data_IF_559618929424
#
_entry.id   IF_559618929424
#
_cell.length_a   1.000
_cell.length_b   1.000
_cell.length_c   1.000
_cell.angle_alpha   90.00
_cell.angle_beta   90.00
_cell.angle_gamma   90.00
#
_symmetry.space_group_name_H-M   'P 1'
#
loop_
_entity.id
_entity.type
_entity.pdbx_description
1 polymer ?
#
# COMPACT_ATOMS: atom_id res chain seq x y z
N UNK A 1 7.77 -13.43 19.84
CA UNK A 1 8.89 -12.34 20.26
C UNK A 1 8.42 -11.06 21.11
N UNK A 2 9.71 -10.26 21.30
CA UNK A 2 9.54 -8.93 21.65
C UNK A 2 10.67 -7.83 20.57
N UNK A 3 9.42 -7.03 19.53
CA UNK A 3 10.00 -6.55 18.69
C UNK A 3 9.83 -4.61 18.73
N UNK A 4 10.90 -4.14 18.68
CA UNK A 4 10.81 -2.54 18.65
C UNK A 4 11.10 -2.06 17.13
N UNK A 5 9.95 -1.76 16.49
CA UNK A 5 10.31 -1.03 15.41
C UNK A 5 10.04 0.99 15.48
N UNK A 6 10.98 0.97 14.39
CA UNK A 6 11.93 2.80 14.57
C UNK A 6 10.97 3.04 13.31
N UNK A 7 10.01 4.12 13.41
CA UNK A 7 9.33 4.80 12.42
C UNK A 7 9.82 6.33 12.56
N UNK A 8 10.23 6.62 11.50
CA UNK A 8 11.02 7.73 11.51
C UNK A 8 9.68 9.07 10.93
N UNK A 9 8.37 9.04 10.92
CA UNK A 9 7.68 9.91 10.24
C UNK A 9 6.04 9.30 10.86
N UNK A 10 5.23 10.64 10.90
CA UNK A 10 3.89 10.37 11.16
C UNK A 10 3.53 9.44 10.38
N UNK A 11 2.79 8.06 11.18
CA UNK A 11 1.52 7.48 10.16
C UNK A 11 0.52 7.20 11.08
N UNK A 12 -0.03 7.90 12.03
CA UNK A 12 -1.45 8.02 12.74
C UNK A 12 -1.40 9.20 12.95
N UNK A 13 -3.07 10.14 12.82
CA UNK A 13 -3.75 9.08 11.49
C UNK A 13 -3.09 8.86 10.65
N UNK A 14 -3.66 7.52 9.68
CA UNK A 14 -3.35 7.17 8.40
C UNK A 14 -3.97 8.06 7.42
N UNK A 15 -3.68 8.63 6.58
CA UNK A 15 -4.10 9.43 5.55
C UNK A 15 -3.57 9.02 4.30
N UNK A 16 -2.67 9.03 4.27
CA UNK A 16 -1.94 7.90 2.82
C UNK A 16 -1.51 7.10 2.73
N UNK A 17 -1.21 6.11 1.16
CA UNK A 17 -1.24 4.44 1.74
C UNK A 17 0.11 3.92 2.32
N UNK A 18 1.08 4.81 2.08
CA UNK A 18 2.11 4.52 2.71
C UNK A 18 2.20 4.40 4.66
N UNK A 19 1.30 5.46 5.01
CA UNK A 19 0.98 5.26 6.49
C UNK A 19 0.11 4.60 6.55
N UNK A 20 -1.07 3.90 5.68
CA UNK A 20 -2.13 2.84 5.89
C UNK A 20 -1.43 1.34 5.66
N UNK A 21 -0.03 0.88 5.33
CA UNK A 21 0.70 0.31 5.78
C UNK A 21 1.77 -0.18 6.47
N UNK A 22 2.44 1.23 6.93
CA UNK A 22 2.97 0.74 8.43
C UNK A 22 1.69 0.39 9.88
N UNK A 23 0.33 1.00 9.55
CA UNK A 23 -0.53 0.87 10.43
C UNK A 23 -0.93 -0.83 10.77
N UNK A 24 -1.14 -0.51 9.36
CA UNK A 24 -1.82 -2.06 9.03
C UNK A 24 -0.98 -3.42 9.32
N UNK A 25 0.53 -3.31 8.87
CA UNK A 25 1.37 -4.45 9.17
C UNK A 25 1.71 -4.46 10.48
N UNK A 26 1.39 -3.44 11.01
CA UNK A 26 2.00 -3.36 12.85
C UNK A 26 0.48 -4.03 13.32
N UNK A 27 -0.72 -3.60 12.99
CA UNK A 27 -1.80 -4.21 13.59
C UNK A 27 -1.97 -5.80 13.43
N UNK A 28 -1.68 -6.35 12.31
CA UNK A 28 -1.60 -7.36 11.99
C UNK A 28 -0.40 -8.64 12.28
N UNK A 29 0.92 -7.92 12.50
CA UNK A 29 1.91 -8.19 13.09
C UNK A 29 1.99 -8.49 14.09
N UNK A 30 1.55 -7.63 15.47
CA UNK A 30 1.31 -7.32 16.56
C UNK A 30 -0.04 -8.95 17.26
N UNK A 31 -0.50 -9.85 15.91
CA UNK A 31 -1.11 -10.66 16.57
C UNK A 31 0.00 -12.29 16.56
N UNK A 32 0.82 -11.81 16.21
CA UNK A 32 2.37 -12.79 15.94
C UNK A 32 2.98 -12.48 17.28
N UNK A 33 3.34 -11.36 17.21
CA UNK A 33 4.66 -10.56 18.18
C UNK A 33 4.21 -9.44 19.10
N UNK A 34 4.88 -9.08 20.41
CA UNK A 34 4.50 -8.18 21.31
C UNK A 34 5.26 -6.85 20.45
N UNK A 35 4.92 -6.20 19.69
CA UNK A 35 5.28 -4.72 19.23
C UNK A 35 5.19 -3.65 19.74
N UNK A 36 6.42 -3.04 20.07
CA UNK A 36 6.85 -1.33 20.22
C UNK A 36 6.84 -0.84 18.97
N UNK A 37 6.25 0.41 19.01
CA UNK A 37 6.73 1.02 17.82
C UNK A 37 7.31 2.41 18.39
N UNK A 38 8.44 3.05 17.97
CA UNK A 38 8.83 4.08 18.64
C UNK A 38 8.69 5.16 17.27
N UNK A 39 8.61 6.15 17.49
CA UNK A 39 8.12 6.88 16.12
C UNK A 39 8.04 8.77 16.96
N UNK A 40 7.67 9.67 15.72
CA UNK A 40 7.58 11.11 16.16
C UNK A 40 6.84 11.71 16.76
N UNK A 41 6.53 12.70 17.42
CA UNK A 41 5.43 12.83 18.41
C UNK A 41 3.94 13.86 17.83
N UNK A 42 4.07 13.32 16.61
CA UNK A 42 2.50 14.14 15.97
C UNK A 42 1.71 12.71 15.71
N UNK A 43 2.10 11.47 16.23
CA UNK A 43 1.38 10.52 16.23
C UNK A 43 0.59 10.27 16.69
N UNK A 44 -0.53 9.64 16.94
CA UNK A 44 -1.98 9.69 17.91
C UNK A 44 -1.83 8.27 18.29
N UNK A 45 -1.07 7.79 19.45
CA UNK A 45 -1.16 6.41 20.28
C UNK A 45 -2.13 6.39 20.70
N UNK A 46 -3.76 6.84 20.76
CA UNK A 46 -4.90 6.46 21.08
C UNK A 46 -5.46 5.28 19.47
N UNK A 47 -4.62 5.68 18.39
CA UNK A 47 -5.44 5.28 17.38
C UNK A 47 -4.04 3.61 16.85
N UNK A 48 -3.00 3.15 17.36
CA UNK A 48 -2.97 2.22 17.43
C UNK A 48 -3.35 1.16 17.68
N UNK A 49 -3.39 0.16 16.76
CA UNK A 49 -4.73 -0.73 17.29
C UNK A 49 -3.07 -2.55 17.19
N UNK A 50 -3.20 -2.72 18.64
CA UNK A 50 -2.89 -4.15 18.82
C UNK A 50 -1.52 -4.26 18.84
N UNK A 51 -0.55 -2.61 19.22
CA UNK A 51 0.81 -2.53 19.51
C UNK A 51 0.35 -1.46 19.93
N UNK A 52 2.01 -1.31 20.95
CA UNK A 52 2.31 -0.11 21.61
C UNK A 52 3.22 1.22 21.07
N UNK A 53 2.09 2.38 21.40
CA UNK A 53 3.69 3.34 20.32
C UNK A 53 3.74 4.46 21.03
N UNK A 54 4.84 4.62 20.86
CA UNK A 54 6.18 5.38 21.73
C UNK A 54 6.35 7.00 20.92
N UNK A 55 6.03 7.73 21.20
CA UNK A 55 6.47 8.88 20.55
C UNK A 55 7.70 9.91 21.14
N UNK A 56 8.76 9.04 20.79
CA UNK A 56 9.85 9.33 21.53
C UNK A 56 10.96 10.59 20.51
N UNK A 57 10.98 9.99 19.36
CA UNK A 57 12.06 10.69 18.27
C UNK A 57 10.81 12.30 17.81
N UNK A 58 11.84 13.13 17.55
CA UNK A 58 11.65 14.19 18.08
C UNK A 58 11.09 14.92 16.17
N UNK A 59 10.24 15.62 16.27
CA UNK A 59 9.47 15.75 14.95
C UNK A 59 10.39 16.35 13.95
N UNK A 60 11.60 17.15 14.20
CA UNK A 60 12.61 17.69 13.40
C UNK A 60 13.62 17.02 12.75
N UNK A 61 14.53 17.39 11.70
CA UNK A 61 15.07 16.23 10.73
C UNK A 61 16.48 16.08 11.69
N UNK A 62 17.36 16.70 12.46
CA UNK A 62 17.89 16.26 13.33
C UNK A 62 17.97 15.11 13.64
N UNK A 63 16.73 14.55 14.12
CA UNK A 63 16.17 13.17 14.78
C UNK A 63 16.95 12.45 13.78
N UNK A 64 17.43 12.35 12.43
CA UNK A 64 18.20 10.86 11.49
C UNK A 64 19.54 11.35 11.86
N UNK A 65 20.43 11.95 12.80
CA UNK A 65 21.74 12.09 13.61
C UNK A 65 21.90 12.30 14.56
N UNK A 66 21.34 12.02 15.44
CA UNK A 66 21.29 12.44 17.04
C UNK A 66 21.91 10.96 17.70
N UNK A 67 22.75 11.30 18.23
CA UNK A 67 23.28 10.12 18.83
C UNK A 67 22.78 9.94 20.15
N UNK A 68 22.33 10.75 20.83
CA UNK A 68 21.71 10.35 22.20
C UNK A 68 20.37 9.73 22.20
N UNK A 69 20.01 9.22 21.20
CA UNK A 69 18.79 8.12 20.88
C UNK A 69 19.35 6.90 20.68
N UNK A 70 20.74 6.51 20.74
CA UNK A 70 21.17 5.27 20.88
C UNK A 70 20.79 4.87 22.12
N UNK A 71 20.81 5.55 23.25
CA UNK A 71 21.17 5.27 24.81
C UNK A 71 19.59 5.19 25.28
N UNK A 72 18.48 5.93 24.31
CA UNK A 72 17.30 6.06 24.84
C UNK A 72 17.02 4.59 24.32
N UNK A 73 17.04 3.99 23.01
CA UNK A 73 16.71 3.08 22.94
C UNK A 73 16.95 1.61 23.28
N UNK A 74 18.53 1.66 23.24
CA UNK A 74 19.13 0.89 24.26
C UNK A 74 18.46 0.64 25.02
N UNK A 75 17.82 1.56 25.92
CA UNK A 75 16.98 1.40 27.71
C UNK A 75 16.01 0.65 27.22
N UNK A 76 15.03 1.40 26.33
CA UNK A 76 13.99 0.34 25.81
C UNK A 76 14.20 -1.08 25.61
N UNK A 77 15.20 -1.31 24.74
CA UNK A 77 15.57 -2.58 23.97
C UNK A 77 15.38 -3.62 25.64
N UNK A 78 16.50 -3.02 26.65
CA UNK A 78 16.52 -3.86 28.10
C UNK A 78 15.24 -3.59 28.47
N UNK A 79 14.20 -3.01 29.03
CA UNK A 79 13.15 -2.73 29.44
C UNK A 79 12.07 -4.13 28.71
N UNK A 80 11.90 -3.42 27.64
CA UNK A 80 11.05 -4.63 26.23
C UNK A 80 11.47 -5.90 26.36
N UNK A 81 12.85 -6.44 26.96
CA UNK A 81 13.48 -7.29 26.58
C UNK A 81 13.57 -7.82 25.21
N UNK A 82 13.62 -6.97 24.10
CA UNK A 82 13.52 -6.86 22.58
C UNK A 82 14.57 -7.91 22.20
N UNK A 83 14.00 -9.01 21.28
CA UNK A 83 15.12 -9.72 20.58
C UNK A 83 15.34 -9.57 18.94
N UNK A 84 14.51 -8.16 18.30
CA UNK A 84 14.27 -7.58 17.68
C UNK A 84 14.13 -6.46 17.20
N UNK A 85 14.72 -5.32 15.84
CA UNK A 85 14.87 -4.21 15.89
C UNK A 85 14.33 -4.25 14.18
N UNK A 86 13.07 -3.56 13.84
CA UNK A 86 12.71 -3.28 12.78
C UNK A 86 13.05 -1.59 12.34
N UNK A 87 13.65 -1.46 11.56
CA UNK A 87 13.86 -0.08 10.79
C UNK A 87 12.99 0.01 9.59
N UNK A 88 11.78 0.64 9.78
CA UNK A 88 10.83 1.61 8.83
C UNK A 88 11.72 2.30 7.87
N UNK A 89 12.40 1.73 6.98
CA UNK A 89 13.21 2.72 6.40
C UNK A 89 14.73 2.57 6.23
N UNK A 90 15.67 2.60 5.74
CA UNK A 90 17.13 2.69 6.08
C UNK A 90 17.82 3.68 6.48
N UNK A 91 16.92 4.57 6.63
CA UNK A 91 17.28 5.72 7.39
C UNK A 91 17.72 6.12 8.83
N UNK A 92 17.73 5.07 9.66
CA UNK A 92 17.99 4.37 10.99
C UNK A 92 18.97 3.68 10.88
N UNK A 93 19.59 3.15 9.77
CA UNK A 93 20.84 2.07 9.61
C UNK A 93 22.23 2.56 9.98
N UNK A 94 22.75 3.27 10.50
CA UNK A 94 23.31 3.43 11.49
C UNK A 94 23.39 3.31 12.91
N UNK A 95 22.02 3.78 13.68
CA UNK A 95 21.54 3.14 14.85
C UNK A 95 21.14 1.81 14.95
N UNK A 96 20.71 1.18 13.88
CA UNK A 96 20.09 -0.02 13.91
C UNK A 96 21.66 -0.96 13.67
N UNK A 97 22.88 -0.54 13.41
CA UNK A 97 24.12 -1.30 13.09
C UNK A 97 24.52 -1.11 14.55
N UNK A 98 24.55 -0.05 15.39
CA UNK A 98 24.77 0.43 16.62
C UNK A 98 24.15 -0.99 17.53
N UNK A 99 22.93 -0.77 17.70
CA UNK A 99 22.09 -1.29 18.12
C UNK A 99 22.14 -3.23 18.34
N UNK A 100 22.32 -3.69 16.80
CA UNK A 100 22.55 -4.94 16.54
C UNK A 100 23.78 -5.19 17.12
N UNK A 101 25.26 -4.35 17.43
CA UNK A 101 26.20 -4.85 18.19
C UNK A 101 26.32 -4.63 19.37
N UNK A 102 25.43 -3.41 20.25
CA UNK A 102 25.76 -3.54 21.23
C UNK A 102 24.87 -4.18 22.16
N UNK A 103 23.70 -4.63 21.53
CA UNK A 103 22.59 -4.92 22.57
C UNK A 103 22.08 -6.44 22.12
N UNK A 104 22.47 -6.76 21.18
CA UNK A 104 22.88 -8.44 20.30
C UNK A 104 21.57 -8.65 19.56
N UNK A 105 20.96 -7.55 19.30
CA UNK A 105 19.41 -7.75 18.44
C UNK A 105 19.31 -8.14 17.34
N UNK A 106 18.62 -8.59 16.62
CA UNK A 106 18.92 -8.95 15.08
C UNK A 106 17.88 -7.55 14.81
N UNK A 107 18.39 -7.63 13.52
CA UNK A 107 18.31 -6.27 12.78
C UNK A 107 17.40 -6.43 11.54
N UNK A 108 16.26 -6.13 11.54
CA UNK A 108 15.29 -6.29 10.23
C UNK A 108 15.10 -4.68 9.71
N UNK A 109 15.31 -4.45 8.34
CA UNK A 109 14.95 -3.81 7.54
C UNK A 109 13.77 -3.68 6.78
N UNK A 110 13.04 -2.81 6.54
CA UNK A 110 11.35 -2.98 6.01
C UNK A 110 11.67 -1.65 5.35
N UNK A 111 11.88 -2.04 3.63
CA UNK A 111 12.02 -0.69 2.82
C UNK A 111 10.59 -0.93 2.45
N UNK A 112 9.92 0.76 2.20
CA UNK A 112 8.48 0.93 1.36
C UNK A 112 9.26 1.13 0.31
N UNK A 113 10.28 1.40 -0.41
CA UNK A 113 11.04 1.75 -1.95
C UNK A 113 12.79 1.60 -1.80
N UNK A 114 12.93 1.24 -2.97
CA UNK A 114 14.78 1.69 -2.94
C UNK A 114 14.84 3.18 -2.79
N UNK A 115 15.59 3.65 -1.88
CA UNK A 115 15.86 5.21 -1.70
C UNK A 115 16.58 5.99 -2.56
N UNK A 116 17.50 5.50 -2.78
CA UNK A 116 18.43 5.58 -3.61
C UNK A 116 17.99 5.50 -5.17
N UNK A 117 17.49 4.82 -5.77
CA UNK A 117 16.73 4.78 -6.99
C UNK A 117 15.43 5.76 -7.19
N UNK A 118 15.04 5.97 -5.66
CA UNK A 118 13.92 6.81 -5.95
C UNK A 118 14.79 7.98 -5.86
N UNK A 119 15.07 8.53 -5.40
CA UNK A 119 16.03 9.94 -5.22
C UNK A 119 17.02 10.31 -6.52
N UNK A 120 17.25 8.97 -7.05
CA UNK A 120 18.11 9.49 -8.59
C UNK A 120 16.60 9.58 -9.37
N UNK A 121 15.61 8.99 -9.64
CA UNK A 121 14.59 9.09 -10.45
C UNK A 121 14.14 10.94 -10.68
N UNK A 122 14.53 11.26 -9.20
CA UNK A 122 14.06 12.87 -9.09
C UNK A 122 15.43 14.01 -9.01
N UNK A 123 16.27 13.17 -9.90
CA UNK A 123 17.49 13.80 -10.16
C UNK A 123 18.45 14.26 -9.30
N UNK A 124 18.41 13.79 -8.05
CA UNK A 124 19.31 14.47 -7.22
C UNK A 124 20.77 13.89 -6.43
N UNK A 125 21.56 14.81 -6.88
CA UNK A 125 23.18 14.47 -7.26
C UNK A 125 23.57 13.66 -6.31
N UNK A 126 23.04 13.54 -5.07
CA UNK A 126 23.88 12.69 -3.89
C UNK A 126 23.24 11.13 -3.70
N UNK A 127 22.19 11.23 -4.85
CA UNK A 127 21.66 9.81 -4.94
C UNK A 127 22.16 8.41 -4.59
N UNK A 128 23.64 8.64 -5.30
CA UNK A 128 24.79 7.32 -4.97
C UNK A 128 25.02 7.60 -3.31
N UNK A 129 25.29 8.43 -2.43
CA UNK A 129 25.64 8.76 -1.38
C UNK A 129 24.44 7.44 -0.53
N UNK A 130 23.64 8.04 -0.89
CA UNK A 130 21.85 7.47 -0.42
C UNK A 130 22.07 5.86 -0.95
N UNK A 131 22.28 5.51 -2.06
CA UNK A 131 22.25 4.14 -2.39
C UNK A 131 23.26 3.62 -1.39
N UNK A 132 24.83 3.90 -1.39
CA UNK A 132 25.31 2.96 -0.96
C UNK A 132 25.07 2.53 0.80
N UNK A 133 24.36 4.06 1.11
CA UNK A 133 23.99 4.02 2.74
C UNK A 133 22.81 2.74 2.96
N UNK A 134 21.98 2.61 2.46
CA UNK A 134 20.93 2.05 1.60
C UNK A 134 21.36 0.31 1.89
N UNK A 135 22.15 0.12 0.72
CA UNK A 135 22.87 -0.69 0.12
C UNK A 135 23.88 -1.66 1.74
N UNK A 136 24.88 -0.81 2.47
CA UNK A 136 25.33 -1.02 3.75
C UNK A 136 24.32 -1.66 4.44
N UNK A 137 23.00 -0.73 5.04
CA UNK A 137 22.44 -0.92 5.66
C UNK A 137 21.35 -2.19 5.42
N UNK A 138 20.78 -2.50 4.55
CA UNK A 138 20.40 -3.95 4.32
C UNK A 138 21.74 -5.05 3.85
N UNK A 139 23.08 -4.89 3.79
CA UNK A 139 23.82 -6.38 4.01
C UNK A 139 24.09 -6.36 5.19
N UNK A 140 24.22 -5.41 5.92
CA UNK A 140 23.98 -5.36 7.79
C UNK A 140 23.23 -6.54 8.60
N UNK A 141 21.99 -5.96 8.19
CA UNK A 141 20.53 -6.58 8.34
C UNK A 141 20.59 -8.78 8.26
N UNK A 142 20.24 -8.72 9.65
CA UNK A 142 19.69 -10.31 9.61
C UNK A 142 18.53 -10.37 8.46
N UNK A 143 17.34 -9.26 8.73
CA UNK A 143 16.71 -9.80 7.09
C UNK A 143 15.73 -8.42 6.68
N UNK A 144 15.66 -8.89 5.42
CA UNK A 144 15.09 -7.82 4.85
C UNK A 144 13.73 -7.83 4.43
N UNK A 145 12.67 -6.95 4.39
CA UNK A 145 11.59 -6.94 3.91
C UNK A 145 11.49 -5.93 2.70
N UNK A 146 10.48 -5.98 1.81
CA UNK A 146 10.63 -5.33 0.54
C UNK A 146 8.98 -5.17 -0.28
N UNK A 147 8.57 -4.16 -0.12
CA UNK A 147 6.87 -4.27 -0.43
C UNK A 147 6.61 -4.74 -1.81
N UNK A 148 7.88 -4.63 -2.87
CA UNK A 148 7.54 -5.61 -4.01
C UNK A 148 8.70 -6.32 -4.27
N UNK A 149 8.19 -7.36 -5.31
CA UNK A 149 9.33 -8.41 -5.80
C UNK A 149 10.30 -8.03 -6.33
N UNK A 150 9.64 -6.63 -7.20
CA UNK A 150 11.25 -6.07 -8.46
C UNK A 150 12.01 -5.50 -7.86
N UNK A 151 11.61 -4.77 -5.88
CA UNK A 151 12.35 -4.37 -5.49
C UNK A 151 13.81 -5.19 -4.74
N UNK A 152 12.99 -6.24 -4.20
CA UNK A 152 13.61 -7.27 -3.50
C UNK A 152 14.31 -8.20 -4.56
N UNK A 153 14.47 -8.01 -6.02
CA UNK A 153 15.18 -8.85 -6.73
C UNK A 153 16.32 -8.03 -7.10
N UNK A 154 15.67 -6.67 -7.38
CA UNK A 154 16.69 -5.36 -7.40
C UNK A 154 18.11 -5.77 -6.54
N UNK A 155 17.54 -5.53 -5.19
CA UNK A 155 18.07 -5.13 -4.05
C UNK A 155 19.59 -7.19 -3.76
N UNK A 156 18.99 -8.13 -4.00
CA UNK A 156 19.03 -9.09 -4.23
C UNK A 156 20.63 -8.86 -5.13
N UNK A 157 20.52 -8.82 -6.28
CA UNK A 157 21.08 -8.22 -7.40
C UNK A 157 21.99 -7.46 -7.46
N UNK A 158 21.92 -6.33 -7.10
CA UNK A 158 22.73 -4.84 -6.52
C UNK A 158 23.28 -4.59 -5.12
N UNK A 159 22.25 -4.89 -4.13
CA UNK A 159 23.16 -4.87 -2.85
C UNK A 159 23.90 -6.07 -2.98
N UNK A 160 23.66 -7.27 -3.44
CA UNK A 160 24.12 -8.40 -3.07
C UNK A 160 23.73 -9.26 -1.91
N UNK A 161 22.29 -9.08 -1.87
CA UNK A 161 21.89 -9.71 -0.56
C UNK A 161 21.74 -11.01 -0.82
N UNK A 162 21.51 -12.02 -0.08
CA UNK A 162 21.04 -13.34 0.04
C UNK A 162 19.67 -13.85 0.13
N UNK A 163 19.55 -14.34 -1.04
CA UNK A 163 17.66 -14.42 -1.14
C UNK A 163 17.26 -14.94 0.18
N UNK A 164 17.92 -15.93 0.65
CA UNK A 164 16.72 -16.58 1.66
C UNK A 164 16.89 -15.37 3.47
N UNK A 165 17.47 -14.11 2.63
CA UNK A 165 17.33 -13.15 3.88
C UNK A 165 16.26 -12.08 3.49
N UNK A 166 15.89 -12.36 2.44
CA UNK A 166 14.52 -11.26 1.64
C UNK A 166 13.25 -11.66 1.36
N UNK A 167 12.66 -10.86 1.88
CA UNK A 167 11.00 -11.60 1.92
C UNK A 167 10.47 -10.23 1.66
N UNK A 168 9.30 -10.70 0.50
CA UNK A 168 8.51 -9.56 -0.05
C UNK A 168 7.53 -9.73 0.86
N UNK A 169 7.31 -8.48 1.23
CA UNK A 169 5.76 -8.27 2.69
C UNK A 169 5.18 -6.61 1.41
N UNK A 170 4.37 -7.15 1.23
CA UNK A 170 3.56 -6.42 0.18
C UNK A 170 2.06 -5.57 0.95
N UNK A 171 2.12 -4.76 0.14
CA UNK A 171 0.92 -3.76 0.87
C UNK A 171 0.07 -4.62 0.79
N UNK A 172 -1.55 -4.87 1.20
CA UNK A 172 -2.38 -5.69 1.53
C UNK A 172 -3.73 -5.46 1.61
N UNK A 173 -4.96 -6.08 1.79
CA UNK A 173 -6.02 -5.87 2.01
C UNK A 173 -6.19 -6.29 3.29
N UNK A 174 -7.67 -5.48 4.26
CA UNK A 174 -8.02 -6.03 5.34
C UNK A 174 -9.16 -7.26 4.99
N UNK A 175 -9.43 -7.58 3.88
CA UNK A 175 -10.39 -8.41 3.51
C UNK A 175 -9.79 -10.03 3.22
N UNK A 176 -10.52 -10.76 3.90
CA UNK A 176 -9.68 -12.27 3.41
C UNK A 176 -10.33 -13.20 2.51
N UNK A 177 -12.07 -12.60 2.08
CA UNK A 177 -11.98 -13.21 1.03
C UNK A 177 -13.16 -12.15 0.51
N UNK A 178 -13.88 -12.61 -1.15
CA UNK A 178 -14.65 -11.85 -1.69
C UNK A 178 -15.84 -11.69 -0.68
N UNK A 179 -16.58 -10.77 -1.32
CA UNK A 179 -17.93 -10.40 -0.22
C UNK A 179 -18.92 -11.08 -0.89
N UNK A 180 -19.68 -11.81 0.14
CA UNK A 180 -20.65 -13.00 -0.49
C UNK A 180 -21.54 -11.89 -1.68
N UNK A 181 -22.09 -12.85 -2.50
CA UNK A 181 -23.44 -12.51 -3.25
C UNK A 181 -24.90 -11.82 -3.24
N UNK A 182 -24.84 -12.36 -1.86
CA UNK A 182 -26.06 -11.18 -1.06
C UNK A 182 -25.45 -9.72 -0.78
N UNK A 183 -24.62 -9.74 0.03
CA UNK A 183 -23.92 -8.64 0.24
C UNK A 183 -23.68 -7.38 -0.84
N UNK A 184 -22.99 -8.23 -1.87
CA UNK A 184 -22.98 -7.21 -2.64
C UNK A 184 -24.15 -6.94 -3.50
N UNK A 185 -25.52 -7.46 -3.70
CA UNK A 185 -26.49 -7.30 -4.47
C UNK A 185 -27.36 -6.29 -3.47
N UNK A 186 -27.24 -6.34 -1.90
CA UNK A 186 -27.46 -5.59 -1.05
C UNK A 186 -26.86 -4.44 -1.20
N UNK A 187 -25.63 -3.91 -1.18
CA UNK A 187 -25.16 -2.47 -1.45
C UNK A 187 -25.03 -1.95 -2.74
N UNK A 188 -24.91 -2.74 -3.58
CA UNK A 188 -25.71 -2.67 -5.13
C UNK A 188 -26.97 -1.97 -5.17
N UNK A 189 -27.89 -2.83 -4.27
CA UNK A 189 -29.02 -1.98 -4.32
C UNK A 189 -29.59 -0.50 -3.88
N UNK A 190 -28.90 -0.44 -2.31
CA UNK A 190 -28.59 0.20 -1.92
C UNK A 190 -28.18 1.79 -2.47
N UNK A 191 -26.96 1.74 -3.36
CA UNK A 191 -26.17 2.32 -4.17
C UNK A 191 -27.49 3.11 -5.39
N UNK A 192 -27.80 2.28 -5.94
CA UNK A 192 -28.87 2.41 -7.21
C UNK A 192 -29.96 3.35 -6.62
N UNK A 193 -30.83 2.77 -5.18
CA UNK A 193 -31.74 3.74 -4.89
C UNK A 193 -31.27 5.03 -4.14
N UNK A 194 -30.15 5.22 -3.45
CA UNK A 194 -29.50 6.27 -2.95
C UNK A 194 -29.26 7.33 -3.76
N UNK A 195 -28.47 7.13 -4.90
CA UNK A 195 -27.84 8.27 -5.93
C UNK A 195 -29.21 7.93 -7.12
N UNK A 196 -30.29 7.69 -7.58
CA UNK A 196 -31.34 7.11 -8.19
C UNK A 196 -30.60 7.34 -9.58
N UNK A 197 -30.18 5.73 -9.74
CA UNK A 197 -29.96 5.50 -11.11
C UNK A 197 -30.13 4.09 -11.07
N UNK A 198 -30.55 4.23 -12.63
CA UNK A 198 -31.61 2.61 -13.16
C UNK A 198 -30.69 1.31 -12.57
N UNK A 199 -31.82 0.82 -12.60
CA UNK A 199 -31.00 -0.94 -12.33
C UNK A 199 -30.03 -1.44 -13.24
N UNK A 200 -30.59 -0.96 -14.68
CA UNK A 200 -29.87 -1.31 -16.12
C UNK A 200 -28.45 -0.56 -16.30
N UNK A 201 -27.94 -0.05 -15.18
CA UNK A 201 -26.86 0.91 -15.22
C UNK A 201 -25.66 0.11 -14.84
N UNK A 202 -24.35 0.16 -15.33
CA UNK A 202 -23.28 -0.26 -14.61
C UNK A 202 -22.93 0.75 -13.62
N UNK A 203 -22.07 0.06 -12.25
CA UNK A 203 -22.10 1.56 -11.81
C UNK A 203 -20.57 1.12 -11.52
N UNK A 204 -19.64 2.28 -11.80
CA UNK A 204 -18.07 2.11 -12.14
C UNK A 204 -17.55 2.94 -11.02
N UNK A 205 -16.56 2.58 -10.73
CA UNK A 205 -15.75 3.33 -9.14
C UNK A 205 -14.44 4.22 -9.63
N UNK A 206 -14.22 5.22 -9.01
CA UNK A 206 -13.05 5.43 -9.01
C UNK A 206 -12.68 6.66 -7.69
N UNK A 207 -11.96 6.75 -6.98
CA UNK A 207 -11.83 6.62 -5.51
C UNK A 207 -10.21 7.68 -5.36
N UNK A 208 -9.88 8.25 -4.49
CA UNK A 208 -8.50 9.00 -4.33
C UNK A 208 -8.93 10.42 -3.45
N UNK A 209 -7.40 10.32 -2.77
CA UNK A 209 -7.40 11.80 -2.60
C UNK A 209 -6.55 12.67 -3.79
N UNK A 210 -7.56 13.67 -3.69
CA UNK A 210 -6.93 14.68 -5.30
C UNK A 210 -5.98 15.71 -4.81
N UNK A 211 -5.62 16.05 -3.57
CA UNK A 211 -4.29 17.17 -3.53
C UNK A 211 -3.37 15.86 -3.70
N UNK A 212 -3.60 14.96 -3.72
CA UNK A 212 -1.96 14.06 -4.50
C UNK A 212 -2.33 14.23 -6.23
N UNK A 213 -0.97 14.62 -6.71
CA UNK A 213 -1.00 14.86 -8.01
C UNK A 213 -1.13 13.76 -8.67
N UNK A 214 -0.82 12.23 -8.99
CA UNK A 214 -1.20 11.49 -9.88
C UNK A 214 -2.56 11.09 -9.86
N UNK A 215 -3.61 11.29 -8.67
CA UNK A 215 -4.81 10.71 -8.56
C UNK A 215 -5.57 12.08 -9.08
N UNK A 216 -5.03 12.89 -9.18
CA UNK A 216 -5.71 14.21 -9.50
C UNK A 216 -5.48 14.33 -11.02
N UNK A 217 -4.81 13.92 -11.47
CA UNK A 217 -4.07 13.63 -13.19
C UNK A 217 -4.87 12.58 -13.85
N UNK A 218 -5.40 11.22 -12.85
CA UNK A 218 -6.09 10.61 -13.19
C UNK A 218 -7.54 10.71 -13.43
N UNK A 219 -8.20 11.43 -12.36
CA UNK A 219 -9.13 12.01 -12.52
C UNK A 219 -9.55 12.89 -13.89
N UNK A 220 -8.59 13.76 -14.02
CA UNK A 220 -8.66 14.00 -15.48
C UNK A 220 -8.84 13.38 -16.62
N UNK A 221 -7.84 12.35 -17.00
CA UNK A 221 -8.01 11.66 -17.82
C UNK A 221 -9.36 10.69 -17.63
N UNK A 222 -9.91 10.53 -16.84
CA UNK A 222 -10.92 9.82 -16.55
C UNK A 222 -12.06 10.40 -17.29
N UNK A 223 -12.01 11.80 -17.02
CA UNK A 223 -13.44 12.70 -17.43
C UNK A 223 -13.25 13.38 -18.78
N UNK A 224 -11.76 13.70 -19.07
CA UNK A 224 -11.73 14.50 -20.65
C UNK A 224 -11.08 13.47 -21.18
N UNK A 225 -10.59 12.16 -21.06
CA UNK A 225 -10.41 11.37 -22.14
C UNK A 225 -10.58 9.96 -22.26
N UNK A 226 -10.98 9.41 -21.09
CA UNK A 226 -11.75 7.70 -21.20
C UNK A 226 -13.63 7.88 -21.15
N UNK A 227 -13.86 9.26 -20.45
CA UNK A 227 -15.58 9.53 -20.18
C UNK A 227 -16.01 9.85 -22.12
N UNK A 228 -15.49 9.99 -22.49
CA UNK A 228 -16.07 10.81 -24.14
C UNK A 228 -16.06 9.74 -24.45
N UNK A 229 -14.74 8.81 -24.71
CA UNK A 229 -15.32 7.88 -25.40
C UNK A 229 -15.85 6.51 -24.73
N UNK A 230 -16.36 6.10 -23.77
CA UNK A 230 -17.17 5.61 -22.73
C UNK A 230 -18.57 5.80 -23.24
N UNK A 231 -19.39 6.92 -23.81
CA UNK A 231 -20.27 7.70 -23.81
C UNK A 231 -20.92 7.92 -25.47
N UNK A 232 -19.61 7.56 -26.31
CA UNK A 232 -19.82 7.19 -27.57
C UNK A 232 -20.00 5.63 -27.91
N UNK A 233 -19.69 4.99 -27.00
CA UNK A 233 -20.44 3.44 -27.08
C UNK A 233 -21.42 2.77 -26.20
N UNK A 234 -21.75 3.57 -25.26
CA UNK A 234 -22.78 3.29 -24.46
C UNK A 234 -22.97 4.55 -23.27
N UNK A 235 -23.97 4.37 -22.95
CA UNK A 235 -24.61 5.31 -22.18
C UNK A 235 -25.37 4.39 -20.75
N UNK A 236 -25.42 3.59 -20.83
CA UNK A 236 -25.79 2.39 -19.73
C UNK A 236 -24.84 2.31 -18.24
N UNK A 237 -24.20 3.07 -17.87
CA UNK A 237 -23.39 3.36 -16.63
C UNK A 237 -23.34 4.44 -15.87
N UNK A 238 -23.08 4.35 -14.67
CA UNK A 238 -22.49 5.07 -13.72
C UNK A 238 -21.02 5.46 -13.20
N UNK A 239 -20.26 6.44 -13.69
CA UNK A 239 -18.97 6.77 -13.26
C UNK A 239 -19.07 7.52 -11.69
N UNK A 240 -18.53 6.97 -10.83
CA UNK A 240 -18.88 7.29 -9.22
C UNK A 240 -17.84 8.13 -8.97
N UNK A 241 -17.59 9.44 -8.73
CA UNK A 241 -16.33 10.10 -8.14
C UNK A 241 -16.07 9.85 -6.75
N UNK A 242 -15.13 9.14 -5.98
CA UNK A 242 -15.44 9.31 -4.76
C UNK A 242 -14.06 9.74 -4.10
N UNK A 243 -14.09 10.74 -3.01
CA UNK A 243 -12.66 10.86 -2.38
C UNK A 243 -13.01 12.48 -1.88
N UNK A 244 -11.46 12.50 -1.57
CA UNK A 244 -10.99 14.13 -0.22
C UNK A 244 -10.65 15.26 -1.83
N UNK A 245 -10.96 16.42 -1.56
CA UNK A 245 -10.18 17.32 -1.98
C UNK A 245 -10.07 17.46 -3.94
N UNK A 246 -11.78 17.22 -4.25
CA UNK A 246 -12.15 17.43 -5.47
C UNK A 246 -11.68 18.44 -5.91
N UNK A 247 -11.22 19.01 -6.79
CA UNK A 247 -11.10 19.96 -7.67
C UNK A 247 -11.98 21.22 -8.01
N UNK A 248 -12.61 22.43 -7.58
CA UNK A 248 -13.55 23.03 -7.37
C UNK A 248 -13.86 23.52 -9.13
N UNK A 249 -13.18 22.98 -9.83
CA UNK A 249 -13.89 23.38 -11.05
C UNK A 249 -14.47 21.56 -11.65
N UNK A 250 -13.93 20.83 -10.81
CA UNK A 250 -14.58 19.62 -11.36
C UNK A 250 -16.22 19.36 -10.50
N UNK A 251 -16.28 20.17 -9.74
CA UNK A 251 -17.28 20.10 -8.77
C UNK A 251 -18.25 20.70 -9.20
N UNK A 252 -17.98 21.93 -9.78
CA UNK A 252 -18.85 22.77 -10.67
C UNK A 252 -19.21 22.57 -12.17
N UNK A 253 -18.94 21.44 -12.61
CA UNK A 253 -18.97 20.96 -14.08
C UNK A 253 -20.06 19.62 -14.16
N UNK A 254 -20.92 19.56 -14.93
CA UNK A 254 -21.34 18.51 -15.71
C UNK A 254 -21.27 17.54 -16.46
N UNK A 255 -20.69 16.29 -16.25
CA UNK A 255 -20.50 15.40 -17.26
C UNK A 255 -21.15 14.44 -17.24
N UNK A 256 -21.70 13.92 -18.72
CA UNK A 256 -22.41 12.80 -18.80
C UNK A 256 -22.07 11.41 -18.75
N UNK A 257 -22.88 10.77 -17.44
CA UNK A 257 -22.68 9.52 -17.54
C UNK A 257 -21.93 9.25 -15.98
N UNK A 258 -21.32 10.59 -15.36
CA UNK A 258 -20.17 10.87 -14.41
C UNK A 258 -21.28 11.50 -12.91
N UNK A 259 -21.29 11.01 -11.72
CA UNK A 259 -21.45 11.32 -10.49
C UNK A 259 -20.49 11.51 -9.52
N UNK A 260 -20.23 13.08 -9.16
CA UNK A 260 -18.86 13.29 -8.64
C UNK A 260 -19.98 13.46 -7.19
N UNK A 261 -19.34 12.77 -6.20
CA UNK A 261 -20.21 12.47 -4.77
C UNK A 261 -19.18 13.14 -3.58
N UNK A 262 -18.25 13.34 -4.04
CA UNK A 262 -16.65 13.88 -2.77
C UNK A 262 -16.57 12.74 -2.18
N UNK A 263 -16.46 13.26 -0.47
CA UNK A 263 -16.29 12.17 0.50
C UNK A 263 -17.55 11.51 1.00
N UNK A 264 -17.15 10.32 1.10
CA UNK A 264 -17.87 9.73 1.88
C UNK A 264 -17.76 8.45 3.34
N UNK A 265 -18.37 8.66 3.91
CA UNK A 265 -18.03 8.01 5.50
C UNK A 265 -18.19 6.73 5.08
N UNK A 266 -18.80 5.70 4.10
CA UNK A 266 -18.69 4.97 3.96
C UNK A 266 -18.42 4.00 2.74
N UNK A 267 -16.67 4.08 2.10
CA UNK A 267 -16.28 3.66 1.17
C UNK A 267 -16.49 2.13 0.63
N UNK A 268 -16.84 1.47 1.67
CA UNK A 268 -17.37 0.25 1.45
C UNK A 268 -18.31 -0.28 0.97
N UNK A 269 -19.13 0.26 0.98
CA UNK A 269 -20.88 0.24 0.58
C UNK A 269 -20.07 0.05 -1.32
N UNK A 270 -19.47 1.36 -1.55
CA UNK A 270 -19.22 1.60 -3.16
C UNK A 270 -18.57 0.45 -3.21
N UNK A 271 -17.41 -0.04 -3.09
CA UNK A 271 -16.27 -1.24 -2.88
C UNK A 271 -17.13 -2.22 -3.37
N UNK A 272 -18.23 -2.42 -2.40
CA UNK A 272 -18.76 -3.71 -2.49
C UNK A 272 -19.72 -3.51 -3.64
N UNK A 273 -20.83 -2.31 -3.74
CA UNK A 273 -21.96 -2.34 -4.71
C UNK A 273 -21.61 -2.12 -5.93
N UNK A 274 -20.68 -1.60 -6.47
CA UNK A 274 -19.96 -0.96 -7.76
C UNK A 274 -19.97 -2.98 -8.72
N UNK A 275 -19.65 -2.35 -9.68
CA UNK A 275 -19.04 -3.57 -10.69
C UNK A 275 -17.86 -3.56 -11.37
N UNK A 276 -17.15 -2.54 -11.24
CA UNK A 276 -15.71 -2.01 -12.06
C UNK A 276 -15.04 -0.94 -11.54
N UNK A 277 -14.17 -1.21 -10.86
CA UNK A 277 -12.88 -0.23 -10.50
C UNK A 277 -12.04 0.60 -11.71
N UNK A 278 -11.86 1.46 -11.98
CA UNK A 278 -11.15 2.43 -13.26
C UNK A 278 -9.86 3.03 -11.93
N UNK A 279 -8.32 2.79 -12.39
CA UNK A 279 -7.03 3.01 -11.96
C UNK A 279 -5.99 3.84 -13.00
N UNK A 280 -6.99 5.06 -13.88
CA UNK A 280 -5.66 5.43 -14.75
C UNK A 280 -4.72 6.42 -14.67
N UNK A 281 -3.90 5.64 -13.45
CA UNK A 281 -2.75 6.71 -13.05
C UNK A 281 -1.38 6.40 -14.02
N UNK A 282 -0.59 7.71 -14.31
CA UNK A 282 -0.05 7.50 -15.34
C UNK A 282 1.79 7.97 -14.36
N UNK A 283 1.88 7.57 -12.89
CA UNK A 283 2.68 7.85 -12.50
C UNK A 283 2.97 7.54 -10.73
N UNK A 284 4.09 8.35 -10.40
CA UNK A 284 3.62 7.63 -9.09
C UNK A 284 4.67 5.80 -8.78
N UNK A 285 5.58 5.90 -7.59
CA UNK A 285 5.98 4.53 -7.47
C UNK A 285 4.92 3.72 -6.60
N UNK A 286 5.50 2.58 -6.28
CA UNK A 286 5.05 1.40 -5.63
C UNK A 286 3.68 0.99 -5.85
N UNK A 287 2.85 -0.15 -5.19
CA UNK A 287 1.94 -0.75 -5.33
C UNK A 287 0.66 0.83 -5.43
N UNK A 288 -0.48 0.50 -5.87
CA UNK A 288 -1.18 1.63 -5.99
C UNK A 288 -2.62 0.95 -4.78
N UNK A 289 -2.63 1.28 -3.69
CA UNK A 289 -3.26 0.58 -2.47
C UNK A 289 -4.84 0.13 -2.88
N UNK A 290 -5.34 1.17 -3.62
CA UNK A 290 -6.76 1.20 -3.63
C UNK A 290 -7.00 0.40 -4.70
N UNK A 291 -5.69 0.45 -6.08
CA UNK A 291 -6.27 -1.13 -6.99
C UNK A 291 -5.92 -2.64 -6.27
N UNK A 292 -5.05 -3.01 -5.06
CA UNK A 292 -5.38 -4.11 -4.52
C UNK A 292 -6.54 -3.90 -3.58
N UNK A 293 -7.03 -2.79 -3.12
CA UNK A 293 -8.51 -2.84 -1.96
C UNK A 293 -9.27 -3.37 -3.22
N UNK A 294 -9.99 -2.40 -4.47
CA UNK A 294 -10.78 -3.33 -5.30
C UNK A 294 -11.02 -4.08 -5.40
N UNK A 295 -9.76 -4.77 -6.07
CA UNK A 295 -9.71 -6.61 -6.46
C UNK A 295 -10.10 -7.35 -5.10
N UNK A 296 -10.03 -6.70 -4.22
CA UNK A 296 -10.08 -7.61 -2.49
C UNK A 296 -11.44 -7.50 -2.48
N UNK A 297 -12.02 -6.69 -3.05
CA UNK A 297 -13.70 -6.37 -3.19
C UNK A 297 -14.32 -7.12 -4.44
N UNK A 298 -13.59 -7.75 -4.83
CA UNK A 298 -14.07 -8.91 -5.95
C UNK A 298 -14.75 -7.92 -7.34
N UNK A 299 -13.87 -6.76 -7.27
CA UNK A 299 -14.31 -5.68 -8.70
C UNK A 299 -13.29 -6.13 -9.81
N UNK A 300 -14.08 -6.05 -10.49
CA UNK A 300 -13.27 -6.02 -12.28
C UNK A 300 -12.35 -5.07 -12.10
N UNK A 301 -11.20 -4.81 -12.62
CA UNK A 301 -10.43 -3.53 -12.75
C UNK A 301 -9.99 -3.50 -13.42
N UNK A 302 -10.12 -2.33 -14.13
CA UNK A 302 -8.99 -1.50 -15.66
C UNK A 302 -7.89 -0.61 -14.83
N UNK A 303 -6.41 -0.80 -14.83
CA UNK A 303 -5.82 0.01 -14.81
C UNK A 303 -4.63 0.15 -15.91
N UNK A 304 -3.77 1.28 -16.38
CA UNK A 304 -2.98 1.48 -16.77
C UNK A 304 -1.87 1.01 -16.53
N UNK A 305 -0.30 0.73 -17.39
CA UNK A 305 1.05 -0.36 -16.68
C UNK A 305 1.25 0.32 -15.81
N UNK A 306 1.47 1.60 -15.45
CA UNK A 306 2.04 2.22 -14.42
C UNK A 306 1.02 2.07 -13.53
N UNK A 307 -0.51 2.39 -12.97
CA UNK A 307 -1.31 2.22 -12.07
C UNK A 307 -1.16 0.82 -11.88
N UNK A 308 -1.00 -0.52 -12.42
CA UNK A 308 -1.08 -1.88 -12.12
C UNK A 308 0.48 -2.22 -11.70
N UNK A 309 1.45 -1.29 -11.31
CA UNK A 309 2.81 -1.95 -10.83
C UNK A 309 2.78 -2.50 -9.32
N UNK A 310 3.37 -3.86 -9.13
CA UNK A 310 3.51 -4.29 -8.07
C UNK A 310 2.43 -5.41 -7.96
N UNK A 311 1.43 -5.77 -8.73
CA UNK A 311 0.09 -6.56 -8.68
C UNK A 311 0.10 -7.34 -9.88
N UNK A 312 0.63 -9.03 -9.93
CA UNK A 312 0.61 -9.52 -10.88
C UNK A 312 -0.68 -10.11 -11.39
N UNK A 313 -1.23 -9.98 -12.68
CA UNK A 313 -2.09 -10.57 -13.49
C UNK A 313 -2.83 -11.94 -13.23
N UNK A 314 -1.89 -12.30 -12.87
CA UNK A 314 -2.11 -14.25 -12.73
C UNK A 314 -2.85 -14.81 -11.59
N UNK A 315 -2.34 -13.42 -10.34
CA UNK A 315 -3.26 -13.86 -9.50
C UNK A 315 -4.38 -13.24 -9.00
N UNK A 316 -5.55 -12.54 -10.51
CA UNK A 316 -6.28 -12.04 -10.87
C UNK A 316 -7.60 -12.99 -11.09
N UNK A 317 -7.22 -13.93 -12.04
CA UNK A 317 -8.52 -14.47 -12.34
C UNK A 317 -9.04 -13.74 -13.55
N UNK A 318 -8.39 -12.79 -14.45
CA UNK A 318 -8.75 -12.07 -15.10
C UNK A 318 -9.31 -11.03 -14.83
N UNK A 319 -9.50 -10.61 -13.74
CA UNK A 319 -10.25 -9.37 -13.06
C UNK A 319 -9.32 -8.31 -13.48
N UNK A 320 -8.10 -8.34 -13.50
CA UNK A 320 -7.45 -6.90 -13.67
C UNK A 320 -7.07 -7.11 -14.83
N UNK A 321 -7.12 -6.56 -16.24
CA UNK A 321 -7.27 -5.48 -17.13
C UNK A 321 -6.32 -4.03 -17.37
N UNK A 322 -4.96 -4.44 -17.46
CA UNK A 322 -3.75 -3.85 -17.87
C UNK A 322 -4.10 -3.53 -19.13
N UNK A 323 -3.77 -1.96 -19.32
CA UNK A 323 -3.76 -1.30 -20.54
C UNK A 323 -2.53 -0.49 -20.70
N UNK A 324 -1.84 -0.46 -22.02
CA UNK A 324 -0.91 0.96 -22.12
C UNK A 324 -1.06 1.78 -21.87
N UNK A 325 0.10 2.87 -20.87
CA UNK A 325 -0.18 4.05 -20.90
C UNK A 325 -0.30 5.04 -21.64
N UNK A 326 -1.72 5.54 -21.59
CA UNK A 326 -1.87 6.94 -22.38
C UNK A 326 -3.10 6.37 -23.64
N UNK A 327 -3.14 5.13 -24.01
CA UNK A 327 -3.88 4.41 -24.75
C UNK A 327 -5.61 4.47 -24.17
N UNK A 328 -6.25 5.21 -24.29
CA UNK A 328 -7.08 5.90 -23.35
C UNK A 328 -8.59 4.75 -24.39
N UNK A 329 -8.37 4.68 -25.44
CA UNK A 329 -9.25 3.38 -26.46
C UNK A 329 -9.07 2.26 -25.71
N UNK A 330 -7.97 1.57 -25.82
CA UNK A 330 -7.81 0.10 -25.17
C UNK A 330 -8.57 0.04 -23.45
N UNK A 331 -8.27 1.18 -22.80
CA UNK A 331 -8.90 1.42 -21.62
C UNK A 331 -9.94 1.48 -21.37
N UNK A 332 -10.78 2.06 -22.73
CA UNK A 332 -12.12 2.18 -22.69
C UNK A 332 -12.68 0.89 -22.84
N UNK A 333 -12.30 0.37 -23.78
CA UNK A 333 -12.52 -1.26 -24.65
C UNK A 333 -12.20 -2.19 -23.64
N UNK A 334 -11.59 -1.90 -22.35
CA UNK A 334 -11.25 -2.58 -21.38
C UNK A 334 -12.68 -2.63 -20.24
N UNK A 335 -12.96 -1.23 -20.40
CA UNK A 335 -13.56 -0.82 -18.99
C UNK A 335 -15.62 -1.92 -19.64
N UNK A 336 -15.65 -1.94 -21.01
CA UNK A 336 -16.71 -2.69 -21.27
C UNK A 336 -16.28 -4.09 -21.02
N UNK A 337 -15.52 -4.88 -21.41
CA UNK A 337 -15.40 -6.46 -21.09
C UNK A 337 -15.31 -6.38 -19.52
N UNK A 338 -14.81 -5.40 -18.56
CA UNK A 338 -14.94 -5.66 -17.06
C UNK A 338 -15.93 -5.59 -16.69
N UNK A 339 -17.21 -4.74 -17.27
CA UNK A 339 -18.70 -4.71 -17.03
C UNK A 339 -19.17 -6.49 -17.25
N UNK A 340 -18.73 -7.00 -17.85
CA UNK A 340 -19.21 -8.05 -18.75
C UNK A 340 -18.65 -9.52 -18.23
N UNK A 341 -17.27 -8.92 -16.82
CA UNK A 341 -16.75 -9.97 -16.34
C UNK A 341 -17.31 -10.89 -14.62
N UNK A 342 -17.29 -12.28 -15.08
CA UNK A 342 -18.46 -12.74 -14.06
C UNK A 342 -17.66 -13.79 -13.36
N UNK A 343 -16.06 -13.94 -13.74
CA UNK A 343 -15.25 -14.70 -12.44
C UNK A 343 -14.72 -13.99 -11.06
N UNK A 344 -14.66 -14.83 -10.16
CA UNK A 344 -14.51 -14.16 -8.75
C UNK A 344 -12.86 -14.23 -8.45
N UNK A 345 -12.58 -13.21 -7.38
CA UNK A 345 -11.07 -13.33 -7.15
C UNK A 345 -10.51 -14.86 -6.52
N UNK A 346 -9.58 -15.31 -7.16
CA UNK A 346 -9.02 -16.61 -6.33
C UNK A 346 -8.62 -16.41 -5.10
N UNK A 347 -8.77 -17.53 -4.41
CA UNK A 347 -8.12 -17.83 -3.29
C UNK A 347 -6.74 -17.24 -3.19
N UNK A 348 -5.94 -17.75 -3.61
CA UNK A 348 -4.37 -17.10 -4.58
C UNK A 348 -4.34 -15.80 -3.93
N UNK A 349 -5.18 -15.03 -4.46
CA UNK A 349 -5.14 -13.47 -4.34
C UNK A 349 -5.25 -13.32 -2.82
N UNK A 350 -5.97 -13.45 -1.96
CA UNK A 350 -6.57 -13.33 -0.57
C UNK A 350 -4.88 -14.24 0.16
N UNK A 351 -4.39 -15.50 -0.46
CA UNK A 351 -3.61 -15.57 0.42
C UNK A 351 -1.72 -14.59 0.43
N UNK A 352 -1.94 -14.04 -0.92
CA UNK A 352 -1.26 -12.89 -1.23
C UNK A 352 -1.00 -11.75 -0.52
N UNK A 353 -2.62 -11.21 -0.72
CA UNK A 353 -2.55 -9.88 -0.38
C UNK A 353 -3.08 -9.59 0.75
N UNK A 354 -3.95 -10.91 1.69
CA UNK A 354 -4.40 -10.32 2.92
C UNK A 354 -3.55 -9.74 4.27
N UNK A 355 -4.04 -8.45 4.91
CA UNK A 355 -3.07 -8.54 5.89
C UNK A 355 -2.57 -9.67 7.07
N UNK A 356 -3.31 -10.87 7.08
CA UNK A 356 -3.34 -12.06 8.03
C UNK A 356 -2.23 -12.71 7.65
N UNK A 357 -2.54 -13.27 6.34
CA UNK A 357 -1.54 -13.74 5.37
C UNK A 357 -0.45 -13.35 5.25
N UNK A 358 -0.14 -11.97 5.15
CA UNK A 358 1.32 -11.23 4.50
C UNK A 358 1.90 -11.31 6.08
N UNK A 359 1.67 -11.02 7.18
CA UNK A 359 2.03 -10.98 8.70
C UNK A 359 2.56 -12.26 8.94
N UNK A 360 1.75 -13.25 9.00
CA UNK A 360 2.14 -14.97 9.45
C UNK A 360 2.95 -14.90 8.54
N UNK A 361 3.35 -14.79 7.18
CA UNK A 361 4.29 -15.11 6.48
C UNK A 361 5.82 -14.53 7.13
N UNK A 362 5.91 -13.07 7.21
CA UNK A 362 6.68 -12.51 7.83
C UNK A 362 7.26 -13.56 9.62
N UNK A 363 6.46 -13.47 10.08
CA UNK A 363 6.96 -13.94 11.41
C UNK A 363 7.17 -15.17 11.78
N UNK A 364 6.61 -16.29 10.54
CA UNK A 364 7.43 -17.79 10.02
C UNK A 364 8.68 -17.16 9.70
N UNK A 365 9.13 -16.52 8.56
CA UNK A 365 10.31 -16.17 7.85
C UNK A 365 11.38 -15.53 9.16
N UNK A 366 10.90 -14.81 9.97
CA UNK A 366 12.05 -14.65 11.06
C UNK A 366 11.84 -15.42 12.13
N UNK A 367 11.26 -16.39 12.30
CA UNK A 367 11.16 -17.30 13.23
C UNK A 367 12.05 -18.69 13.11
N UNK A 368 11.92 -19.15 11.47
CA UNK A 368 12.33 -20.18 10.96
C UNK A 368 14.10 -20.20 10.86
N UNK A 369 14.82 -18.81 11.04
CA UNK A 369 16.15 -19.12 11.51
C UNK A 369 16.61 -18.33 12.87
N UNK A 370 15.59 -18.94 13.74
CA UNK A 370 15.87 -18.68 14.88
C UNK A 370 15.98 -20.48 15.41
N UNK A 371 16.16 -21.40 14.98
CA UNK A 371 16.33 -22.36 15.25
C UNK A 371 17.55 -22.99 15.35
N UNK A 372 17.95 -23.51 16.10
CA UNK A 372 19.79 -24.13 15.99
C UNK A 372 19.68 -24.88 14.72
N UNK A 373 20.63 -24.60 14.03
CA UNK A 373 20.99 -25.57 13.21
C UNK A 373 21.75 -26.84 13.90
N UNK A 374 20.73 -27.48 13.59
CA UNK A 374 21.30 -29.04 14.38
C UNK A 374 22.66 -29.47 13.47
N UNK A 375 24.05 -29.44 14.19
CA UNK A 375 24.95 -29.87 13.79
C UNK A 375 24.90 -31.58 13.50
#
# INVERSE_FOLDING_TARGET
>A
MNIISLVSYPFLPARSGGQKGIALFYKYFSSHHSVTVVTTKKNQPALAAGYELLNILPDAAYRYINPFIFFTIRKLIREKKATHLILEHPYYGWLGMLLKRFCGVRLIVHSHNLEGNRWRTLGKWWWRILWNYERNTHRYADYNFFIQDADRDYAIRFFGLKPEKCLTVSFGSEIASPPSPKEKSESRHSLLQQLQIPETHSLILFNGAFNYSPNRDALYNLLFKVNPILQSRTTSYRLLIVGLNIPESILKTSFPGVQVLGFVENLELYLTGCDVFLNPVLSGGGIKTKLVEALAYNLSTVSTENGAIGIDPGLCNGKLFICDDYDWNSFADATLRAIEMKSDMPETFYQYFYWGNITRRAAEFIAKKNLPQEV
#
